data_IF_370307195797
#
_entry.id   IF_370307195797
#
_cell.length_a   1.000
_cell.length_b   1.000
_cell.length_c   1.000
_cell.angle_alpha   90.00
_cell.angle_beta   90.00
_cell.angle_gamma   90.00
#
_symmetry.space_group_name_H-M   'P 1'
#
loop_
_entity.id
_entity.type
_entity.pdbx_description
1 polymer ?
#
# COMPACT_ATOMS: atom_id res chain seq x y z
N UNK A 1 -35.83 23.87 61.86
CA UNK A 1 -35.50 22.96 62.64
C UNK A 1 -33.98 22.36 62.72
N UNK A 2 -33.09 22.73 63.85
CA UNK A 2 -32.36 22.30 64.30
C UNK A 2 -31.07 21.40 63.20
N UNK A 3 -29.79 21.88 62.81
CA UNK A 3 -28.71 22.39 64.16
C UNK A 3 -27.97 20.85 64.30
N UNK A 4 -26.97 20.53 64.13
CA UNK A 4 -25.66 20.18 65.00
C UNK A 4 -24.12 20.26 63.95
N UNK A 5 -23.84 20.48 64.00
CA UNK A 5 -22.34 20.61 64.36
C UNK A 5 -21.37 19.62 65.26
N UNK A 6 -20.00 19.35 64.71
CA UNK A 6 -18.86 19.39 65.07
C UNK A 6 -18.20 18.04 64.51
N UNK A 7 -17.15 17.84 63.82
CA UNK A 7 -16.14 18.25 64.89
C UNK A 7 -14.73 18.13 64.19
N UNK A 8 -13.37 18.75 64.34
CA UNK A 8 -12.54 19.23 64.21
C UNK A 8 -11.70 17.87 64.21
N UNK A 9 -10.93 17.85 63.07
CA UNK A 9 -9.80 16.68 63.56
C UNK A 9 -8.50 16.79 62.67
N UNK A 10 -7.45 17.46 62.75
CA UNK A 10 -6.97 17.64 62.05
C UNK A 10 -5.33 16.31 61.99
N UNK A 11 -4.85 16.00 60.91
CA UNK A 11 -3.82 15.05 60.64
C UNK A 11 -3.10 15.97 59.70
N UNK A 12 -1.79 16.28 60.92
CA UNK A 12 -0.14 16.31 60.12
C UNK A 12 0.42 15.75 58.93
N UNK A 13 1.14 16.53 58.02
CA UNK A 13 1.55 15.94 56.74
C UNK A 13 2.30 15.04 57.06
N UNK A 14 2.61 13.72 56.85
CA UNK A 14 3.55 12.82 56.98
C UNK A 14 4.08 13.03 55.32
N UNK A 15 5.48 13.10 55.85
CA UNK A 15 6.91 13.26 55.51
C UNK A 15 7.26 11.81 54.50
N UNK A 16 7.46 12.20 53.12
CA UNK A 16 7.32 11.23 52.51
C UNK A 16 9.33 10.71 52.46
N UNK A 17 9.76 8.83 52.97
CA UNK A 17 11.00 9.10 52.61
C UNK A 17 11.93 9.32 51.17
N UNK A 18 12.94 9.58 51.26
CA UNK A 18 13.72 9.89 50.07
C UNK A 18 14.42 8.73 49.95
N UNK A 19 14.18 7.75 48.71
CA UNK A 19 14.59 6.75 48.64
C UNK A 19 15.41 7.01 47.12
N UNK A 20 17.22 7.15 47.78
CA UNK A 20 17.82 6.94 46.53
C UNK A 20 18.21 5.68 46.33
N UNK A 21 18.42 5.81 44.78
CA UNK A 21 18.78 4.30 44.29
C UNK A 21 18.92 4.71 43.45
N UNK A 22 20.27 4.72 43.16
CA UNK A 22 21.33 4.15 41.70
C UNK A 22 21.14 3.29 41.24
N UNK A 23 20.71 3.18 40.35
CA UNK A 23 20.62 2.02 39.59
C UNK A 23 20.86 2.46 38.13
N UNK A 24 22.09 1.69 38.38
CA UNK A 24 23.10 1.73 36.73
C UNK A 24 22.24 0.86 35.96
N UNK A 25 22.60 2.10 34.50
CA UNK A 25 21.98 1.75 33.59
C UNK A 25 23.10 0.67 32.80
N UNK A 26 22.94 -0.38 32.92
CA UNK A 26 23.60 -1.36 32.26
C UNK A 26 23.69 -1.49 30.58
N UNK A 27 25.14 -0.90 30.36
CA UNK A 27 25.00 -1.01 28.46
C UNK A 27 24.82 -2.02 27.85
N UNK A 28 24.16 -3.19 28.20
CA UNK A 28 24.08 -4.41 27.75
C UNK A 28 22.80 -4.33 26.70
N UNK A 29 21.79 -3.43 27.02
CA UNK A 29 20.19 -3.56 26.32
C UNK A 29 20.27 -3.26 24.94
N UNK A 30 21.55 -2.08 24.76
CA UNK A 30 21.79 -1.79 22.83
C UNK A 30 22.09 -2.71 21.74
N UNK A 31 22.88 -3.57 23.04
CA UNK A 31 23.68 -4.67 21.34
C UNK A 31 22.78 -5.57 20.56
N UNK A 32 21.94 -5.96 21.81
CA UNK A 32 20.65 -6.69 21.44
C UNK A 32 19.71 -6.48 20.51
N UNK A 33 19.41 -5.26 20.36
CA UNK A 33 18.48 -4.63 19.46
C UNK A 33 18.85 -4.46 17.94
N UNK A 34 20.00 -5.04 17.77
CA UNK A 34 20.63 -4.91 16.34
C UNK A 34 20.93 -6.66 15.88
N UNK A 35 21.16 -7.72 16.83
CA UNK A 35 21.06 -9.07 16.38
C UNK A 35 19.47 -9.46 16.10
N UNK A 36 18.92 -8.21 16.76
CA UNK A 36 16.98 -8.76 16.39
C UNK A 36 16.37 -8.37 14.69
N UNK A 37 17.42 -8.06 13.95
CA UNK A 37 16.93 -7.27 13.05
C UNK A 37 16.96 -8.50 11.68
N UNK A 38 18.37 -9.23 11.45
CA UNK A 38 18.27 -10.04 10.48
C UNK A 38 17.63 -11.14 11.04
N UNK A 39 17.26 -11.45 12.28
CA UNK A 39 16.64 -12.66 12.69
C UNK A 39 14.80 -12.53 12.36
N UNK A 40 14.32 -11.45 12.35
CA UNK A 40 12.54 -10.85 11.40
C UNK A 40 12.78 -11.05 10.33
N UNK A 41 14.06 -10.98 10.00
CA UNK A 41 13.44 -10.94 8.33
C UNK A 41 13.77 -12.37 8.03
N UNK A 42 14.64 -13.08 8.74
CA UNK A 42 14.75 -14.54 8.24
C UNK A 42 13.28 -15.14 8.36
N UNK A 43 12.43 -15.24 10.18
CA UNK A 43 11.53 -15.73 10.26
C UNK A 43 10.29 -15.03 9.23
N UNK A 44 10.34 -14.30 8.42
CA UNK A 44 9.61 -13.93 7.68
C UNK A 44 9.68 -14.84 6.43
N UNK A 45 10.67 -15.39 6.28
CA UNK A 45 11.03 -15.79 5.03
C UNK A 45 10.84 -18.01 4.99
N UNK A 46 10.88 -18.02 6.26
CA UNK A 46 10.80 -19.63 6.41
C UNK A 46 9.77 -20.19 6.19
N UNK A 47 8.24 -19.44 6.11
CA UNK A 47 7.04 -19.82 5.92
C UNK A 47 6.92 -20.25 4.28
N UNK A 48 7.75 -18.95 3.54
CA UNK A 48 7.68 -19.24 2.20
C UNK A 48 8.51 -20.47 1.70
N UNK A 49 9.96 -20.71 2.52
CA UNK A 49 10.61 -22.21 1.98
C UNK A 49 9.84 -23.15 2.56
N UNK A 50 9.20 -23.11 3.70
CA UNK A 50 8.30 -24.34 3.64
C UNK A 50 6.97 -24.47 2.81
N UNK A 51 6.35 -23.42 2.42
CA UNK A 51 5.46 -23.43 1.51
C UNK A 51 5.92 -23.95 0.14
N UNK A 52 7.21 -23.47 -0.24
CA UNK A 52 7.77 -23.95 -1.38
C UNK A 52 7.98 -25.81 -1.40
N UNK A 53 8.97 -25.85 -0.14
CA UNK A 53 9.18 -27.50 0.17
C UNK A 53 8.15 -28.36 -0.25
N UNK A 54 6.62 -27.70 0.30
CA UNK A 54 5.45 -28.78 0.59
C UNK A 54 5.46 -28.58 -0.85
N UNK A 55 5.09 -27.66 -1.40
CA UNK A 55 4.93 -27.70 -3.02
C UNK A 55 5.39 -28.55 -3.62
N UNK A 56 7.50 -28.53 -3.52
CA UNK A 56 7.87 -29.31 -3.79
C UNK A 56 7.47 -30.51 -4.01
N UNK A 57 7.45 -31.24 -2.84
CA UNK A 57 7.29 -32.63 -2.38
C UNK A 57 6.07 -33.22 -2.97
N UNK A 58 5.12 -32.32 -2.76
CA UNK A 58 3.65 -32.55 -2.93
C UNK A 58 3.66 -33.22 -4.49
N UNK A 59 4.21 -32.08 -5.16
CA UNK A 59 4.09 -32.04 -6.95
C UNK A 59 4.99 -32.90 -7.40
N UNK A 60 6.17 -33.41 -7.00
CA UNK A 60 7.44 -34.56 -7.05
C UNK A 60 6.52 -35.58 -8.22
N UNK A 61 5.64 -36.06 -7.34
CA UNK A 61 5.01 -37.24 -8.12
C UNK A 61 3.74 -37.01 -8.94
N UNK A 62 3.48 -35.46 -8.63
CA UNK A 62 1.76 -35.33 -10.23
C UNK A 62 1.85 -36.16 -11.52
N UNK A 63 1.11 -36.76 -11.59
CA UNK A 63 0.66 -36.90 -13.11
C UNK A 63 -0.23 -36.45 -13.30
N UNK A 64 -0.88 -35.54 -12.94
CA UNK A 64 -1.89 -34.75 -12.80
C UNK A 64 -1.35 -33.29 -13.92
N UNK A 65 -2.04 -33.13 -15.14
CA UNK A 65 -1.96 -31.65 -15.88
C UNK A 65 -2.38 -30.57 -15.12
N UNK A 66 -2.97 -30.36 -14.46
CA UNK A 66 -3.44 -29.33 -13.62
C UNK A 66 -2.55 -29.23 -12.50
N UNK A 67 -1.77 -29.66 -12.08
CA UNK A 67 -0.78 -29.68 -11.06
C UNK A 67 0.25 -30.42 -11.28
N UNK A 68 0.85 -29.52 -12.20
CA UNK A 68 2.41 -29.91 -12.80
C UNK A 68 3.59 -30.37 -11.66
N UNK A 69 4.64 -30.71 -12.08
CA UNK A 69 6.15 -30.59 -11.27
C UNK A 69 6.44 -29.33 -11.04
N UNK A 70 7.13 -28.66 -9.79
CA UNK A 70 7.42 -27.75 -10.02
C UNK A 70 8.89 -27.54 -10.49
N UNK A 71 9.46 -28.33 -10.63
CA UNK A 71 10.67 -28.14 -11.60
C UNK A 71 10.81 -28.28 -12.55
N UNK A 72 9.24 -28.91 -13.53
CA UNK A 72 8.79 -28.83 -15.26
C UNK A 72 8.59 -27.02 -15.22
N UNK A 73 7.75 -26.51 -14.38
CA UNK A 73 6.98 -25.26 -14.51
C UNK A 73 8.55 -23.82 -14.45
N UNK A 74 9.55 -24.11 -13.07
CA UNK A 74 10.56 -23.78 -13.09
C UNK A 74 11.49 -23.46 -14.50
N UNK A 75 11.96 -24.54 -14.94
CA UNK A 75 12.60 -25.26 -16.20
C UNK A 75 11.51 -24.44 -17.63
N UNK A 76 10.26 -24.43 -17.34
CA UNK A 76 9.48 -23.39 -18.56
C UNK A 76 9.63 -22.07 -18.37
N UNK A 77 9.16 -21.91 -16.79
CA UNK A 77 9.49 -20.81 -16.79
C UNK A 77 10.92 -19.81 -17.14
N UNK A 78 11.91 -20.39 -16.85
CA UNK A 78 13.33 -19.79 -17.42
C UNK A 78 13.16 -20.05 -19.40
N UNK A 79 12.67 -20.72 -20.19
CA UNK A 79 12.51 -20.78 -21.33
C UNK A 79 11.63 -19.74 -21.82
N UNK A 80 10.49 -19.79 -21.54
CA UNK A 80 9.82 -18.16 -21.80
C UNK A 80 10.13 -17.07 -21.45
N UNK A 81 10.76 -17.08 -20.45
CA UNK A 81 10.02 -15.56 -19.64
C UNK A 81 11.79 -14.80 -19.39
N UNK A 82 13.17 -16.00 -19.89
CA UNK A 82 14.28 -15.72 -19.20
C UNK A 82 14.84 -15.17 -20.75
N UNK A 83 14.97 -16.95 -21.51
CA UNK A 83 15.38 -16.82 -23.09
C UNK A 83 14.40 -16.51 -23.85
N UNK A 84 13.29 -16.66 -23.66
CA UNK A 84 12.25 -16.54 -24.65
C UNK A 84 11.64 -15.36 -24.99
N UNK A 85 10.28 -15.25 -25.55
CA UNK A 85 9.50 -13.96 -26.22
C UNK A 85 8.32 -13.41 -25.45
N UNK A 86 7.55 -14.36 -24.26
CA UNK A 86 7.02 -13.78 -23.10
C UNK A 86 7.56 -12.65 -22.50
N UNK A 87 8.57 -12.27 -22.43
CA UNK A 87 9.14 -11.01 -21.95
C UNK A 87 8.60 -9.52 -22.36
N UNK A 88 8.11 -9.43 -23.69
CA UNK A 88 7.62 -8.38 -23.72
C UNK A 88 5.97 -8.26 -23.69
N UNK A 89 5.33 -9.42 -23.04
CA UNK A 89 3.82 -9.38 -22.41
C UNK A 89 4.24 -8.76 -20.90
N UNK A 90 5.85 -9.17 -20.12
CA UNK A 90 5.83 -8.56 -19.48
C UNK A 90 6.04 -6.57 -19.09
N UNK A 91 6.79 -6.27 -20.48
CA UNK A 91 6.95 -4.85 -20.56
C UNK A 91 5.70 -3.77 -20.91
N UNK A 92 4.78 -4.81 -21.80
CA UNK A 92 2.95 -4.46 -22.05
C UNK A 92 2.19 -4.29 -20.54
N UNK A 93 2.36 -4.91 -19.61
CA UNK A 93 1.42 -5.11 -18.73
C UNK A 93 2.07 -4.06 -17.48
N UNK A 94 3.50 -3.42 -17.59
CA UNK A 94 4.31 -2.95 -16.74
C UNK A 94 3.86 -1.61 -17.07
N UNK A 95 3.69 -1.28 -18.49
CA UNK A 95 3.19 -0.02 -19.09
C UNK A 95 2.02 0.69 -19.02
N UNK A 96 1.28 -0.49 -19.04
CA UNK A 96 -0.20 0.19 -18.68
C UNK A 96 -0.38 0.02 -17.38
N UNK A 97 0.35 -0.29 -16.17
CA UNK A 97 0.03 -0.42 -14.93
C UNK A 97 1.04 1.23 -14.36
N UNK A 98 2.09 1.42 -15.12
CA UNK A 98 2.94 2.50 -14.65
C UNK A 98 2.36 3.30 -14.86
N UNK A 99 1.61 3.70 -16.04
CA UNK A 99 0.70 4.82 -16.63
C UNK A 99 -0.83 5.22 -15.57
N UNK A 100 -1.35 3.76 -16.36
CA UNK A 100 -2.87 4.09 -14.86
C UNK A 100 -2.35 4.36 -13.52
N UNK A 101 -1.75 3.91 -12.82
CA UNK A 101 -1.16 4.09 -11.49
C UNK A 101 -0.96 5.49 -11.07
N UNK A 102 0.02 5.79 -12.03
CA UNK A 102 0.86 7.67 -12.11
C UNK A 102 -0.23 8.06 -11.98
N UNK A 103 -1.33 8.24 -13.65
CA UNK A 103 -2.45 9.30 -13.40
C UNK A 103 -3.35 9.04 -11.98
N UNK A 104 -3.65 7.73 -11.72
CA UNK A 104 -4.76 8.06 -10.13
C UNK A 104 -3.85 8.31 -8.72
N UNK A 105 -2.83 8.41 -9.10
CA UNK A 105 -1.78 8.73 -8.10
C UNK A 105 -1.70 10.43 -8.15
N UNK A 106 -1.47 10.77 -9.47
CA UNK A 106 -1.63 12.70 -9.40
C UNK A 106 -2.78 13.02 -9.52
N UNK A 107 -4.03 12.54 -9.71
CA UNK A 107 -5.37 12.78 -10.17
C UNK A 107 -5.81 12.80 -8.55
N UNK A 108 -5.61 11.51 -7.73
CA UNK A 108 -6.16 11.10 -5.85
C UNK A 108 -5.71 12.05 -5.50
N UNK A 109 -4.76 12.38 -5.10
CA UNK A 109 -3.70 13.83 -4.94
C UNK A 109 -4.14 15.06 -5.06
N UNK A 110 -4.71 15.62 -6.34
CA UNK A 110 -5.01 16.51 -6.83
C UNK A 110 -6.57 16.45 -6.52
N UNK A 111 -7.13 15.62 -6.56
CA UNK A 111 -8.42 15.83 -6.19
C UNK A 111 -8.95 16.03 -4.99
N UNK A 112 -8.38 15.35 -4.15
CA UNK A 112 -8.27 15.17 -2.13
C UNK A 112 -7.31 16.53 -1.73
N UNK A 113 -6.99 17.01 -2.61
CA UNK A 113 -6.22 18.38 -1.98
C UNK A 113 -7.48 19.50 -1.88
N UNK A 114 -7.80 19.64 -3.16
CA UNK A 114 -8.99 20.31 -3.73
C UNK A 114 -10.18 20.28 -3.28
N UNK A 115 -10.38 19.29 -3.36
CA UNK A 115 -11.62 18.76 -2.29
C UNK A 115 -11.51 19.19 -0.38
N UNK A 116 -10.28 19.15 -0.29
CA UNK A 116 -10.32 19.31 1.37
C UNK A 116 -10.17 20.69 1.41
N UNK A 117 -9.47 21.67 0.45
CA UNK A 117 -9.67 23.13 0.37
C UNK A 117 -11.22 23.72 0.22
N UNK A 118 -12.07 23.19 -0.57
CA UNK A 118 -13.20 23.37 -0.75
C UNK A 118 -14.90 22.37 0.22
N UNK A 119 -14.77 22.43 1.08
CA UNK A 119 -15.79 22.42 2.30
C UNK A 119 -17.10 21.75 1.89
N UNK A 120 -17.51 22.96 1.10
CA UNK A 120 -18.96 22.91 0.64
C UNK A 120 -18.89 21.68 -0.70
N UNK A 121 -17.97 22.10 -1.32
CA UNK A 121 -17.83 20.85 -2.54
C UNK A 121 -17.79 19.69 -1.81
N UNK A 122 -16.39 19.45 -1.05
CA UNK A 122 -16.24 18.24 -0.46
C UNK A 122 -17.85 17.62 0.10
N UNK A 123 -18.32 18.30 0.68
CA UNK A 123 -19.85 17.43 1.61
C UNK A 123 -20.63 17.63 0.91
N UNK A 124 -21.13 18.30 -0.62
CA UNK A 124 -22.03 18.04 -1.51
C UNK A 124 -21.76 16.55 -2.41
N UNK A 125 -20.57 16.72 -2.78
CA UNK A 125 -19.86 15.01 -3.63
C UNK A 125 -19.37 14.14 -2.67
N UNK A 126 -19.15 14.08 -1.37
CA UNK A 126 -19.27 13.02 -0.38
C UNK A 126 -19.58 11.64 -1.00
N UNK A 127 -21.17 11.89 -0.98
CA UNK A 127 -21.83 11.01 -1.26
C UNK A 127 -21.57 9.87 -2.83
N UNK A 128 -21.21 10.41 -3.44
CA UNK A 128 -20.98 10.54 -5.40
C UNK A 128 -19.56 9.38 -5.01
N UNK A 129 -19.27 9.73 -3.79
CA UNK A 129 -17.21 9.23 -4.27
C UNK A 129 -17.05 8.00 -3.42
N UNK A 130 -17.77 8.40 -2.32
CA UNK A 130 -18.34 6.94 -1.54
C UNK A 130 -18.50 6.02 -2.46
N UNK A 131 -20.01 6.14 -3.06
CA UNK A 131 -20.55 5.30 -4.19
C UNK A 131 -19.27 4.71 -5.31
N UNK A 132 -18.67 5.89 -5.29
CA UNK A 132 -17.82 5.44 -6.71
C UNK A 132 -16.29 4.22 -6.63
N UNK A 133 -16.15 5.00 -5.12
CA UNK A 133 -15.16 3.73 -4.22
C UNK A 133 -15.25 2.51 -4.17
N UNK A 134 -17.03 2.26 -3.40
CA UNK A 134 -17.45 0.85 -3.50
C UNK A 134 -17.64 -0.08 -4.78
N UNK A 135 -18.22 0.72 -5.82
CA UNK A 135 -18.56 0.22 -7.09
C UNK A 135 -17.69 -0.52 -7.43
N UNK A 136 -17.41 -2.28 -8.02
CA UNK A 136 -16.84 -3.40 -8.08
C UNK A 136 -16.38 -2.65 -9.38
N UNK A 137 -14.85 -1.80 -10.01
CA UNK A 137 -14.93 -1.95 -10.94
C UNK A 137 -14.43 -2.68 -11.98
N UNK A 138 -14.23 -4.44 -11.48
CA UNK A 138 -13.98 -5.08 -12.59
C UNK A 138 -15.15 -5.13 -13.40
N UNK A 139 -16.25 -4.97 -12.71
CA UNK A 139 -18.09 -4.69 -13.87
C UNK A 139 -17.83 -3.92 -15.01
N UNK A 140 -16.97 -2.77 -14.31
CA UNK A 140 -17.26 -1.59 -15.69
C UNK A 140 -16.11 -1.92 -17.04
N UNK A 141 -15.40 -3.02 -16.53
CA UNK A 141 -14.43 -3.40 -17.89
C UNK A 141 -15.20 -3.37 -19.27
N UNK A 142 -16.11 -3.92 -19.38
CA UNK A 142 -17.12 -4.56 -20.42
C UNK A 142 -17.40 -2.80 -21.20
N UNK A 143 -17.95 -2.32 -19.98
CA UNK A 143 -18.90 -0.44 -20.84
C UNK A 143 -16.89 0.28 -20.96
N UNK A 144 -16.20 0.29 -20.29
CA UNK A 144 -14.67 1.18 -20.73
C UNK A 144 -14.38 0.80 -22.10
N UNK A 145 -14.19 -0.63 -22.27
CA UNK A 145 -14.11 -1.46 -23.72
C UNK A 145 -14.87 -0.67 -24.32
N UNK A 146 -16.08 -0.84 -24.46
CA UNK A 146 -17.70 -0.38 -25.72
C UNK A 146 -16.86 1.43 -25.77
N UNK A 147 -16.37 1.90 -24.64
CA UNK A 147 -15.93 3.66 -25.10
C UNK A 147 -14.82 3.83 -26.04
N UNK A 148 -13.52 2.72 -25.16
CA UNK A 148 -12.50 3.53 -25.58
C UNK A 148 -11.66 2.25 -26.64
N UNK A 149 -12.65 1.26 -26.96
CA UNK A 149 -12.36 -0.45 -27.56
C UNK A 149 -11.14 -0.94 -26.69
N UNK A 150 -10.60 -2.55 -27.83
CA UNK A 150 -9.77 -3.34 -26.93
C UNK A 150 -8.43 -2.51 -27.01
N UNK A 151 -7.64 -2.43 -25.75
CA UNK A 151 -6.09 -1.99 -26.50
C UNK A 151 -5.64 -0.77 -25.32
N UNK A 152 -4.18 -0.24 -25.54
CA UNK A 152 -3.91 0.62 -24.26
C UNK A 152 -4.30 1.58 -23.79
N UNK A 153 -5.84 2.13 -24.14
CA UNK A 153 -6.10 3.27 -23.12
C UNK A 153 -7.09 2.79 -22.55
N UNK A 154 -7.90 1.64 -23.04
CA UNK A 154 -9.14 1.18 -21.98
C UNK A 154 -8.56 0.31 -20.90
N UNK A 155 -6.91 -0.08 -20.80
CA UNK A 155 -6.15 -0.65 -19.66
C UNK A 155 -5.67 0.67 -18.63
N UNK A 156 -5.34 1.47 -19.29
CA UNK A 156 -5.10 2.71 -18.77
C UNK A 156 -6.25 3.15 -17.86
N UNK A 157 -7.12 3.93 -18.67
CA UNK A 157 -8.60 4.39 -17.84
C UNK A 157 -9.31 3.44 -16.41
N UNK A 158 -9.03 2.10 -16.58
CA UNK A 158 -9.68 1.26 -15.79
C UNK A 158 -8.91 0.75 -14.97
N UNK A 159 -7.21 0.87 -14.61
CA UNK A 159 -6.43 1.09 -13.57
C UNK A 159 -6.61 2.34 -12.74
N UNK A 160 -6.56 3.66 -13.84
CA UNK A 160 -6.64 4.37 -13.23
C UNK A 160 -8.07 4.85 -12.25
N UNK A 161 -9.20 4.32 -12.90
CA UNK A 161 -10.52 4.98 -12.30
C UNK A 161 -10.66 3.76 -11.06
N UNK A 162 -9.51 2.88 -11.27
CA UNK A 162 -9.73 1.87 -9.80
C UNK A 162 -8.86 2.66 -8.46
N UNK A 163 -7.25 2.95 -8.95
CA UNK A 163 -6.62 3.39 -7.73
C UNK A 163 -6.97 4.58 -7.92
N UNK A 164 -7.45 5.48 -8.42
CA UNK A 164 -7.82 6.47 -7.82
C UNK A 164 -8.15 6.76 -6.59
N UNK A 165 -9.24 6.15 -6.24
CA UNK A 165 -10.46 6.77 -4.66
C UNK A 165 -9.71 6.33 -3.74
N UNK A 166 -8.52 4.88 -3.45
CA UNK A 166 -8.01 5.22 -2.11
C UNK A 166 -6.56 5.81 -1.94
N UNK A 167 -6.36 6.75 -2.79
CA UNK A 167 -5.66 7.59 -3.07
C UNK A 167 -6.08 8.76 -2.66
N UNK A 168 -6.96 9.37 -3.08
CA UNK A 168 -8.43 10.06 -2.66
C UNK A 168 -8.59 10.24 -1.61
N UNK A 169 -9.35 9.13 -1.01
CA UNK A 169 -9.96 9.41 0.14
C UNK A 169 -8.42 9.06 0.83
N UNK A 170 -7.24 8.70 1.15
CA UNK A 170 -6.61 8.53 2.20
C UNK A 170 -5.96 10.13 1.92
N UNK A 171 -6.09 10.90 1.06
CA UNK A 171 -5.41 12.08 0.61
C UNK A 171 -6.29 13.18 1.78
N UNK A 172 -7.62 13.16 1.61
CA UNK A 172 -8.70 13.65 2.20
C UNK A 172 -8.86 13.66 3.79
N UNK A 173 -8.58 12.25 4.07
CA UNK A 173 -8.34 12.17 5.79
C UNK A 173 -6.91 13.02 6.24
N UNK A 174 -5.85 12.67 5.27
CA UNK A 174 -4.68 12.82 6.06
C UNK A 174 -4.75 14.02 6.15
N UNK A 175 -4.81 14.91 5.46
CA UNK A 175 -5.18 16.46 5.31
C UNK A 175 -6.19 16.50 6.28
N UNK A 176 -7.25 16.34 6.87
CA UNK A 176 -7.87 16.66 7.82
C UNK A 176 -7.57 16.02 9.23
N UNK A 177 -7.00 15.08 8.96
CA UNK A 177 -5.85 14.74 10.41
C UNK A 177 -4.87 15.72 10.94
N UNK A 178 -4.22 16.69 10.11
CA UNK A 178 -3.83 17.88 10.39
C UNK A 178 -4.21 18.53 11.84
N UNK A 179 -2.83 18.74 12.65
CA UNK A 179 -3.28 19.05 13.77
C UNK A 179 -3.46 20.62 14.01
N UNK A 180 -4.58 21.02 14.41
CA UNK A 180 -4.97 22.43 14.50
C UNK A 180 -3.93 23.37 15.17
N UNK A 181 -3.27 22.97 16.11
CA UNK A 181 -2.15 23.68 16.42
C UNK A 181 -1.30 24.16 15.29
N UNK A 182 -0.99 23.25 14.58
CA UNK A 182 -0.07 23.36 13.50
C UNK A 182 -0.30 24.26 12.65
N UNK A 183 -1.80 24.26 11.89
CA UNK A 183 -2.58 25.12 11.32
C UNK A 183 -2.69 26.42 11.83
N UNK A 184 -3.14 26.57 12.90
CA UNK A 184 -3.14 28.11 14.00
C UNK A 184 -1.65 28.52 13.81
N UNK A 185 -0.30 28.29 14.14
CA UNK A 185 0.80 28.30 14.27
C UNK A 185 1.53 29.53 12.50
N UNK A 186 0.74 28.09 11.82
CA UNK A 186 1.10 28.68 10.31
C UNK A 186 0.47 30.07 9.93
N UNK A 187 -0.88 30.10 10.40
CA UNK A 187 -1.37 31.36 9.84
C UNK A 187 -1.55 32.51 11.07
N UNK A 188 -0.63 32.28 12.20
CA UNK A 188 0.14 33.75 12.91
C UNK A 188 1.79 34.03 11.81
N UNK A 189 2.38 33.04 11.18
CA UNK A 189 3.41 33.13 10.07
C UNK A 189 3.03 33.71 9.12
N UNK A 190 1.57 34.23 8.68
CA UNK A 190 1.04 34.47 7.64
C UNK A 190 0.37 33.74 6.33
N UNK A 191 0.69 32.23 6.50
CA UNK A 191 0.52 31.29 5.62
C UNK A 191 -1.13 31.10 5.49
N UNK A 192 -1.20 31.35 4.41
CA UNK A 192 -3.33 30.94 3.60
C UNK A 192 -3.22 30.32 2.85
N UNK A 193 -3.98 29.56 2.23
CA UNK A 193 -4.81 29.39 0.89
C UNK A 193 -3.74 28.25 0.54
N UNK A 194 -3.21 28.26 -0.94
CA UNK A 194 -2.43 27.38 -1.12
C UNK A 194 -0.81 27.05 -0.63
N UNK A 195 -0.39 28.34 -0.34
CA UNK A 195 0.67 27.97 0.72
C UNK A 195 0.79 27.38 1.92
N UNK A 196 -0.36 27.51 2.69
CA UNK A 196 -0.75 26.58 3.24
C UNK A 196 -0.64 25.04 3.42
N UNK A 197 -1.71 24.60 1.81
CA UNK A 197 -1.73 23.20 1.73
C UNK A 197 -0.03 23.06 1.17
N UNK A 198 0.46 23.21 0.47
CA UNK A 198 2.09 23.00 -0.06
C UNK A 198 2.98 22.94 0.93
N UNK A 199 2.85 23.96 2.10
CA UNK A 199 4.60 23.80 3.21
C UNK A 199 3.63 23.70 4.52
N UNK A 200 2.62 22.91 4.81
CA UNK A 200 2.54 22.33 6.10
C UNK A 200 1.10 21.37 5.54
N UNK A 201 0.12 21.78 4.81
CA UNK A 201 -1.03 20.37 5.12
C UNK A 201 -0.09 19.26 4.46
N UNK A 202 -0.03 19.38 2.95
CA UNK A 202 0.63 18.26 1.94
C UNK A 202 1.67 17.58 3.19
N UNK A 203 2.84 18.07 3.82
CA UNK A 203 3.62 17.88 4.24
C UNK A 203 3.20 16.97 5.52
N UNK A 204 2.65 17.65 6.02
CA UNK A 204 1.78 16.92 7.57
C UNK A 204 1.17 15.65 7.00
N UNK A 205 0.28 15.54 5.87
CA UNK A 205 -0.34 14.06 5.49
C UNK A 205 0.09 13.54 4.86
N UNK A 206 1.79 13.73 4.39
CA UNK A 206 2.30 12.89 3.49
C UNK A 206 2.40 11.76 3.97
N UNK A 207 2.62 10.70 5.19
CA UNK A 207 2.71 9.38 5.88
C UNK A 207 0.95 8.70 5.48
N UNK A 208 -0.23 9.39 5.24
CA UNK A 208 -1.49 8.78 4.95
C UNK A 208 -1.59 9.24 3.60
N UNK A 209 -1.36 9.83 2.93
CA UNK A 209 -1.22 9.70 1.25
C UNK A 209 -0.38 8.70 1.01
N UNK A 210 1.00 8.17 1.72
CA UNK A 210 1.67 7.51 1.04
C UNK A 210 1.22 6.02 1.56
N UNK A 211 0.23 5.75 2.46
CA UNK A 211 -0.52 4.75 2.59
C UNK A 211 -1.77 4.66 1.77
N UNK A 212 -2.55 5.64 1.29
CA UNK A 212 -3.15 5.81 0.10
C UNK A 212 -2.77 5.29 -1.35
N UNK A 213 -1.42 5.65 -1.51
CA UNK A 213 -0.62 5.18 -2.76
C UNK A 213 -0.31 3.68 -2.62
N UNK A 214 -0.46 3.08 -1.22
CA UNK A 214 0.11 1.32 -1.52
C UNK A 214 -0.82 0.85 -1.64
N UNK A 215 -2.06 1.00 -1.19
CA UNK A 215 -3.42 0.27 -1.52
C UNK A 215 -3.60 0.71 -2.77
N UNK A 216 -3.85 2.09 -3.30
CA UNK A 216 -3.63 2.13 -5.09
C UNK A 216 -2.94 1.19 -5.81
N UNK A 217 -1.84 1.10 -5.02
CA UNK A 217 -0.75 0.08 -5.67
C UNK A 217 -1.22 -1.20 -6.14
N UNK A 218 -2.37 -1.60 -4.75
CA UNK A 218 -2.02 -3.31 -4.90
C UNK A 218 -3.31 -3.21 -5.40
N UNK A 219 -4.28 -2.53 -5.97
CA UNK A 219 -5.53 -2.22 -7.02
C UNK A 219 -5.20 -1.81 -7.99
N UNK A 220 -3.72 -1.63 -8.39
CA UNK A 220 -3.71 -0.98 -9.94
C UNK A 220 -3.12 -2.45 -10.06
N UNK A 221 -2.27 -3.06 -9.52
CA UNK A 221 -2.13 -4.70 -9.91
C UNK A 221 -3.12 -5.74 -10.05
N UNK A 222 -4.14 -5.54 -9.63
CA UNK A 222 -5.40 -6.29 -9.70
C UNK A 222 -5.71 -5.97 -10.82
N UNK A 223 -6.61 -4.30 -10.97
CA UNK A 223 -7.11 -4.10 -12.45
C UNK A 223 -5.97 -4.23 -13.78
N UNK A 224 -4.74 -4.39 -13.37
CA UNK A 224 -4.08 -4.90 -14.76
C UNK A 224 -4.28 -6.20 -14.85
N UNK A 225 -4.02 -7.26 -14.32
CA UNK A 225 -4.21 -8.47 -14.44
C UNK A 225 -6.13 -8.23 -14.97
N UNK A 226 -7.12 -8.31 -14.29
CA UNK A 226 -8.48 -7.81 -14.64
C UNK A 226 -8.68 -7.93 -15.99
N UNK A 227 -8.12 -6.72 -16.57
CA UNK A 227 -8.29 -5.91 -18.09
C UNK A 227 -7.51 -6.70 -18.95
N UNK A 228 -6.69 -7.30 -18.92
CA UNK A 228 -6.13 -8.36 -19.79
C UNK A 228 -6.19 -9.53 -19.65
N UNK A 229 -7.18 -10.26 -18.59
CA UNK A 229 -7.92 -11.19 -18.67
C UNK A 229 -9.43 -10.79 -19.49
N UNK A 230 -10.14 -9.49 -19.01
CA UNK A 230 -11.55 -9.35 -19.98
C UNK A 230 -11.49 -9.01 -21.07
N UNK A 231 -10.09 -8.07 -21.63
CA UNK A 231 -10.04 -7.52 -22.67
C UNK A 231 -9.14 -7.18 -23.56
N UNK A 232 -8.02 -8.63 -23.87
CA UNK A 232 -6.76 -8.06 -24.18
C UNK A 232 -6.61 -9.10 -25.42
N UNK A 233 -5.24 -8.55 -25.91
CA UNK A 233 -4.64 -9.37 -27.30
C UNK A 233 -3.06 -9.50 -26.50
N UNK A 234 -2.49 -8.69 -25.61
CA UNK A 234 -1.49 -8.73 -24.79
C UNK A 234 -1.39 -8.57 -23.54
N UNK A 235 -0.29 -9.32 -22.56
CA UNK A 235 -0.34 -8.83 -21.08
C UNK A 235 -0.18 -10.39 -20.72
N UNK A 236 0.29 -9.88 -19.10
CA UNK A 236 0.39 -11.59 -18.53
C UNK A 236 -0.97 -11.98 -18.20
N UNK A 237 -1.84 -11.01 -17.85
CA UNK A 237 -3.13 -11.92 -17.76
C UNK A 237 -3.22 -12.28 -18.48
N UNK A 238 -3.20 -12.09 -19.61
CA UNK A 238 -3.70 -12.41 -21.48
C UNK A 238 -3.01 -13.98 -21.63
N UNK A 239 -1.90 -13.74 -21.08
CA UNK A 239 -0.99 -15.28 -21.44
C UNK A 239 -1.26 -16.02 -20.30
N UNK A 240 -2.18 -16.05 -19.59
CA UNK A 240 -2.45 -17.24 -18.11
C UNK A 240 -3.72 -17.13 -18.74
N UNK A 241 -4.67 -17.15 -19.32
CA UNK A 241 -5.79 -17.05 -19.74
C UNK A 241 -5.78 -17.84 -21.15
N UNK A 242 -4.92 -17.61 -21.70
CA UNK A 242 -5.04 -18.18 -23.37
C UNK A 242 -3.86 -18.99 -22.79
N UNK A 243 -3.11 -19.59 -22.35
CA UNK A 243 -2.35 -20.71 -21.68
C UNK A 243 -3.26 -21.68 -21.16
N UNK A 244 -4.07 -21.35 -20.28
CA UNK A 244 -5.26 -22.03 -19.64
C UNK A 244 -6.46 -22.37 -20.89
N UNK A 245 -6.58 -22.05 -21.48
CA UNK A 245 -7.92 -21.84 -22.38
C UNK A 245 -7.29 -23.02 -23.21
N UNK A 246 -5.87 -22.81 -23.53
CA UNK A 246 -5.18 -23.96 -24.66
C UNK A 246 -4.71 -25.34 -23.63
N UNK A 247 -4.97 -25.69 -22.29
CA UNK A 247 -4.70 -26.80 -21.75
C UNK A 247 -3.39 -26.80 -21.49
N UNK A 248 -2.60 -25.40 -21.77
CA UNK A 248 -1.37 -25.30 -21.38
C UNK A 248 -0.99 -25.05 -19.66
N UNK A 249 -1.25 -25.73 -19.05
CA UNK A 249 -1.24 -25.74 -17.45
C UNK A 249 0.03 -25.56 -17.03
N UNK A 250 1.39 -26.07 -17.56
CA UNK A 250 2.80 -25.61 -17.16
C UNK A 250 3.57 -24.09 -17.47
N UNK A 251 2.78 -23.56 -18.75
CA UNK A 251 2.47 -22.37 -19.19
C UNK A 251 1.82 -21.23 -17.87
N UNK A 252 0.62 -21.53 -17.75
CA UNK A 252 -0.46 -20.85 -17.07
C UNK A 252 0.32 -20.85 -15.56
N UNK A 253 0.90 -21.60 -15.05
CA UNK A 253 1.45 -21.57 -14.26
C UNK A 253 3.06 -21.10 -13.78
N UNK A 254 3.63 -20.61 -14.99
CA UNK A 254 4.42 -19.29 -14.76
C UNK A 254 4.18 -18.55 -15.35
N UNK A 255 3.11 -18.38 -15.72
CA UNK A 255 2.77 -16.67 -15.67
C UNK A 255 2.14 -15.93 -14.34
N UNK A 256 1.41 -16.97 -13.77
CA UNK A 256 1.06 -16.82 -12.43
C UNK A 256 2.39 -16.37 -11.22
N UNK A 257 3.57 -17.34 -11.27
CA UNK A 257 4.85 -17.12 -10.56
C UNK A 257 5.15 -15.64 -10.65
N UNK A 258 5.41 -15.51 -12.20
CA UNK A 258 5.92 -13.84 -12.60
C UNK A 258 5.20 -12.81 -12.20
N UNK A 259 3.64 -13.01 -12.26
CA UNK A 259 3.11 -11.97 -11.60
C UNK A 259 3.09 -12.08 -10.44
N UNK A 260 3.05 -13.21 -9.57
CA UNK A 260 3.56 -13.27 -7.94
C UNK A 260 4.78 -12.42 -7.42
N UNK A 261 6.12 -12.73 -8.63
CA UNK A 261 7.13 -12.02 -8.76
C UNK A 261 6.93 -10.56 -8.61
N UNK A 262 6.27 -9.76 -9.73
CA UNK A 262 5.87 -8.23 -10.25
C UNK A 262 5.52 -7.35 -8.97
N UNK A 263 4.43 -8.01 -8.58
CA UNK A 263 3.59 -7.84 -7.28
C UNK A 263 4.56 -7.53 -6.23
N UNK A 264 5.33 -8.65 -5.88
CA UNK A 264 6.04 -8.75 -5.01
C UNK A 264 7.81 -7.72 -4.97
N UNK A 265 7.93 -7.56 -6.27
CA UNK A 265 9.10 -6.59 -6.73
C UNK A 265 8.37 -4.70 -6.73
N UNK A 266 7.25 -4.87 -6.92
CA UNK A 266 6.33 -3.35 -7.67
C UNK A 266 6.52 -2.83 -5.59
N UNK A 267 5.88 -4.14 -4.78
CA UNK A 267 5.89 -3.45 -3.46
C UNK A 267 6.98 -3.13 -3.33
N UNK A 268 8.03 -3.62 -3.00
CA UNK A 268 9.49 -3.49 -2.89
C UNK A 268 9.79 -2.21 -2.96
N UNK A 269 9.43 -2.16 -4.48
CA UNK A 269 10.07 -0.70 -4.61
C UNK A 269 9.44 0.29 -4.45
N UNK A 270 7.91 0.24 -3.99
CA UNK A 270 7.26 1.37 -3.17
C UNK A 270 7.74 1.23 -1.70
N UNK A 271 8.00 0.02 -1.11
CA UNK A 271 8.65 0.19 0.05
C UNK A 271 9.71 0.90 0.62
N UNK A 272 10.45 1.14 -0.37
CA UNK A 272 12.07 1.89 -0.49
C UNK A 272 11.42 3.40 -1.00
N UNK A 273 10.69 3.53 -1.69
CA UNK A 273 10.33 5.02 -2.41
C UNK A 273 9.62 5.59 -1.20
N UNK A 274 9.35 4.56 -0.31
CA UNK A 274 7.84 5.39 0.70
C UNK A 274 9.39 5.83 1.60
N UNK A 275 10.33 4.61 2.26
CA UNK A 275 11.30 5.23 2.98
C UNK A 275 12.30 6.48 2.71
N UNK A 276 12.48 6.50 1.39
CA UNK A 276 13.19 7.77 1.22
C UNK A 276 12.48 8.92 1.05
N UNK A 277 11.03 8.94 0.62
CA UNK A 277 10.23 10.34 1.04
C UNK A 277 9.67 10.54 2.50
N UNK A 278 9.63 9.82 2.86
CA UNK A 278 8.72 9.57 4.46
C UNK A 278 10.09 9.81 5.69
N UNK A 279 11.86 10.14 5.29
CA UNK A 279 12.73 9.85 6.03
C UNK A 279 12.16 10.83 6.83
N UNK A 280 12.08 12.03 7.15
CA UNK A 280 11.59 13.12 7.80
C UNK A 280 10.68 12.66 8.95
N UNK A 281 9.56 11.57 8.76
CA UNK A 281 8.74 11.12 9.69
C UNK A 281 9.35 10.21 10.52
N UNK A 282 10.34 9.40 9.92
CA UNK A 282 11.10 7.95 10.60
C UNK A 282 12.11 9.10 11.53
N UNK A 283 12.31 10.20 11.62
CA UNK A 283 13.58 10.66 11.99
C UNK A 283 12.77 11.42 13.49
N UNK A 284 11.96 11.93 13.01
CA UNK A 284 11.30 12.61 14.23
C UNK A 284 10.66 11.96 15.21
N UNK A 285 9.86 10.72 14.95
CA UNK A 285 9.56 9.08 16.04
C UNK A 285 10.77 9.00 16.92
N UNK A 286 11.71 9.07 15.88
CA UNK A 286 13.35 8.42 17.31
C UNK A 286 13.66 9.27 17.96
N UNK A 287 13.24 10.60 17.98
CA UNK A 287 13.39 11.20 19.07
C UNK A 287 12.50 11.63 20.52
N UNK A 288 11.63 11.12 19.90
CA UNK A 288 10.42 11.06 20.72
C UNK A 288 10.46 10.14 21.62
N UNK A 289 10.79 8.89 21.04
CA UNK A 289 10.66 7.28 21.78
C UNK A 289 12.25 7.19 22.87
N UNK A 290 13.43 8.76 22.67
CA UNK A 290 13.99 8.66 23.39
C UNK A 290 14.06 9.62 24.61
N UNK A 291 12.84 10.01 24.89
CA UNK A 291 12.79 10.84 26.03
C UNK A 291 11.68 10.14 26.69
#
# INVERSE_FOLDING_TARGET
>A
MIAKREGLGGSSPRAMPARGGLGGSSPRAGAVRWLARPARALTGLWLFAVLAAAWWVTSAGSTSPFFPPLETILRRLYQLWIAGSAKHQLASSLEHFALGYAIAAVAGIGIGALLWSLRRVREATSPFVYFLYVLPTPVLVPAIMTIFGIGFAMKVVIIAFAAVWPTLLNTLDGMNGVDPVKLDSARVLGLSGPAMVRSVVLPAAGPQIVAGLRNSLQVSIILMVVSEIVASTGGIGYFILTAQQNFSFVDMWTGIIVLALIGTVLNLVFVLAEHRVLHWHYGARATEGKR
#
